data_IF_448414911098
#
_entry.id   IF_448414911098
#
_cell.length_a   1.000
_cell.length_b   1.000
_cell.length_c   1.000
_cell.angle_alpha   90.00
_cell.angle_beta   90.00
_cell.angle_gamma   90.00
#
_symmetry.space_group_name_H-M   'P 1'
#
loop_
_entity.id
_entity.type
_entity.pdbx_description
1 polymer ?
#
# COMPACT_ATOMS: atom_id res chain seq x y z
N UNK A 1 -8.51 30.00 -14.43
CA UNK A 1 -8.81 29.95 -15.45
C UNK A 1 -10.15 29.10 -15.97
N UNK A 2 -11.18 29.45 -16.08
CA UNK A 2 -12.52 28.70 -16.33
C UNK A 2 -12.14 27.54 -17.62
N UNK A 3 -11.60 26.22 -17.21
CA UNK A 3 -11.67 25.15 -18.01
C UNK A 3 -13.03 25.29 -19.17
N UNK A 4 -12.60 25.49 -20.61
CA UNK A 4 -13.55 24.96 -21.38
C UNK A 4 -13.84 23.78 -22.49
N UNK A 5 -14.30 22.81 -21.73
CA UNK A 5 -14.41 21.50 -22.83
C UNK A 5 -14.74 21.78 -24.37
N UNK A 6 -15.09 22.87 -25.28
CA UNK A 6 -15.29 23.32 -25.48
C UNK A 6 -14.20 23.76 -26.61
N UNK A 7 -12.94 23.98 -26.14
CA UNK A 7 -11.67 24.39 -26.68
C UNK A 7 -11.33 23.04 -27.19
N UNK A 8 -11.45 22.16 -26.48
CA UNK A 8 -10.76 20.58 -27.07
C UNK A 8 -11.83 19.79 -27.97
N UNK A 9 -13.30 20.32 -28.14
CA UNK A 9 -14.26 19.47 -28.60
C UNK A 9 -13.71 18.84 -30.24
N UNK A 10 -13.41 20.03 -31.25
CA UNK A 10 -13.26 19.38 -32.19
C UNK A 10 -12.10 18.68 -32.59
N UNK A 11 -11.04 19.44 -31.67
CA UNK A 11 -9.70 17.86 -31.75
C UNK A 11 -10.01 16.72 -31.10
N UNK A 12 -10.75 16.28 -30.09
CA UNK A 12 -11.26 15.27 -29.68
C UNK A 12 -12.39 14.43 -30.49
N UNK A 13 -13.14 14.88 -31.04
CA UNK A 13 -14.04 14.63 -31.83
C UNK A 13 -13.74 14.31 -32.78
N UNK A 14 -12.62 14.51 -33.84
CA UNK A 14 -11.88 14.05 -34.76
C UNK A 14 -10.85 12.75 -34.76
N UNK A 15 -10.53 13.02 -33.47
CA UNK A 15 -9.66 12.08 -33.09
C UNK A 15 -10.56 10.29 -32.76
N UNK A 16 -11.53 10.86 -31.79
CA UNK A 16 -12.32 9.55 -31.25
C UNK A 16 -13.58 10.48 -31.80
N UNK A 17 -14.18 9.58 -33.35
CA UNK A 17 -15.70 10.05 -33.56
C UNK A 17 -16.76 9.30 -32.47
N UNK A 18 -16.22 8.02 -32.03
CA UNK A 18 -17.40 7.67 -30.97
C UNK A 18 -17.79 8.48 -29.59
N UNK A 19 -16.88 9.54 -29.51
CA UNK A 19 -17.12 10.10 -28.20
C UNK A 19 -18.15 11.61 -28.39
N UNK A 20 -18.19 11.52 -29.30
CA UNK A 20 -19.66 12.88 -30.31
C UNK A 20 -20.69 12.68 -29.35
N UNK A 21 -21.50 11.77 -28.73
CA UNK A 21 -22.42 11.88 -27.94
C UNK A 21 -22.41 11.61 -26.62
N UNK A 22 -20.78 11.27 -26.13
CA UNK A 22 -20.59 11.12 -24.45
C UNK A 22 -19.64 11.93 -23.84
N UNK A 23 -19.39 12.57 -24.51
CA UNK A 23 -18.06 13.72 -24.52
C UNK A 23 -18.09 14.57 -23.15
N UNK A 24 -19.97 15.49 -23.50
CA UNK A 24 -20.36 15.88 -22.22
C UNK A 24 -20.37 15.10 -20.95
N UNK A 25 -21.17 13.83 -20.98
CA UNK A 25 -21.04 12.74 -20.15
C UNK A 25 -19.60 12.51 -19.19
N UNK A 26 -18.90 12.29 -20.16
CA UNK A 26 -17.53 11.61 -19.49
C UNK A 26 -17.09 12.85 -18.89
N UNK A 27 -17.06 13.92 -19.27
CA UNK A 27 -16.28 15.44 -18.88
C UNK A 27 -16.88 15.67 -17.56
N UNK A 28 -18.53 15.54 -17.34
CA UNK A 28 -18.86 15.70 -15.98
C UNK A 28 -18.77 14.88 -14.66
N UNK A 29 -18.37 13.72 -15.41
CA UNK A 29 -18.18 12.51 -14.28
C UNK A 29 -16.45 12.91 -13.86
N UNK A 30 -15.42 13.16 -15.10
CA UNK A 30 -14.51 13.59 -14.45
C UNK A 30 -14.46 14.94 -13.40
N UNK A 31 -15.23 16.09 -13.78
CA UNK A 31 -15.02 17.20 -13.04
C UNK A 31 -15.74 16.74 -12.02
N UNK A 32 -16.47 15.64 -11.16
CA UNK A 32 -16.64 15.22 -10.10
C UNK A 32 -15.91 14.52 -9.34
N UNK A 33 -14.99 13.83 -9.47
CA UNK A 33 -13.55 13.41 -9.00
C UNK A 33 -12.24 13.96 -9.36
N UNK A 34 -12.29 15.33 -9.65
CA UNK A 34 -11.13 15.66 -10.47
C UNK A 34 -10.72 17.43 -9.18
N UNK A 35 -9.54 18.09 -9.56
CA UNK A 35 -9.70 19.10 -9.20
C UNK A 35 -9.47 20.19 -10.66
N UNK A 36 -9.87 21.32 -10.15
CA UNK A 36 -9.66 22.31 -11.32
C UNK A 36 -8.75 21.77 -12.01
N UNK A 37 -7.23 21.94 -11.77
CA UNK A 37 -6.04 21.73 -12.35
C UNK A 37 -6.17 20.47 -13.30
N UNK A 38 -6.50 19.44 -12.11
CA UNK A 38 -6.37 18.01 -12.74
C UNK A 38 -7.39 17.76 -13.87
N UNK A 39 -8.54 18.60 -14.29
CA UNK A 39 -9.53 18.58 -14.72
C UNK A 39 -8.52 19.02 -16.48
N UNK A 40 -7.82 20.12 -16.44
CA UNK A 40 -6.74 20.80 -16.94
C UNK A 40 -5.90 20.02 -17.72
N UNK A 41 -5.41 19.24 -16.83
CA UNK A 41 -4.27 18.30 -17.00
C UNK A 41 -4.49 17.03 -18.02
N UNK A 42 -5.98 16.69 -17.78
CA UNK A 42 -6.72 15.54 -18.06
C UNK A 42 -7.15 16.05 -18.95
N UNK A 43 -8.03 17.24 -19.74
CA UNK A 43 -8.16 17.60 -21.31
C UNK A 43 -6.77 17.80 -22.21
N UNK A 44 -5.70 18.66 -21.29
CA UNK A 44 -4.62 18.43 -22.40
C UNK A 44 -4.03 17.02 -22.35
N UNK A 45 -3.90 16.24 -21.67
CA UNK A 45 -3.54 14.95 -22.16
C UNK A 45 -4.33 14.14 -22.59
N UNK A 46 -5.45 14.10 -22.88
CA UNK A 46 -6.10 13.66 -24.03
C UNK A 46 -6.08 14.60 -25.70
N UNK A 47 -5.91 15.40 -25.47
CA UNK A 47 -5.82 16.48 -26.71
C UNK A 47 -4.10 16.08 -26.80
N UNK A 48 -3.02 16.11 -26.48
CA UNK A 48 -1.66 15.41 -26.70
C UNK A 48 -2.11 13.94 -27.60
N UNK A 49 -2.70 13.05 -26.84
CA UNK A 49 -3.24 11.65 -27.29
C UNK A 49 -3.80 11.72 -28.45
N UNK A 50 -4.74 12.76 -28.61
CA UNK A 50 -5.18 12.93 -30.18
C UNK A 50 -4.13 13.02 -31.19
N UNK A 51 -3.43 14.19 -30.90
CA UNK A 51 -2.51 14.66 -31.70
C UNK A 51 -1.47 13.96 -32.16
N UNK A 52 -0.96 12.79 -31.30
CA UNK A 52 -0.10 11.70 -31.36
C UNK A 52 -0.42 10.61 -32.78
N UNK A 53 -1.86 10.76 -33.18
CA UNK A 53 -2.68 10.25 -34.32
C UNK A 53 -2.28 8.48 -34.06
N UNK A 54 -2.67 8.10 -32.97
CA UNK A 54 -2.64 6.56 -32.37
C UNK A 54 -3.20 5.96 -32.25
N UNK A 55 -4.76 6.54 -32.92
CA UNK A 55 -5.93 5.83 -33.06
C UNK A 55 -7.09 6.08 -32.05
N UNK A 56 -8.18 6.46 -32.48
CA UNK A 56 -9.36 7.23 -31.61
C UNK A 56 -9.21 6.35 -29.83
N UNK A 57 -9.48 5.20 -30.20
CA UNK A 57 -9.85 4.19 -29.23
C UNK A 57 -8.93 4.36 -28.08
N UNK A 58 -7.95 4.47 -28.14
CA UNK A 58 -6.45 5.36 -27.39
C UNK A 58 -6.97 6.02 -26.30
N UNK A 59 -7.36 7.59 -27.49
CA UNK A 59 -7.77 8.75 -26.32
C UNK A 59 -9.67 8.51 -25.55
N UNK A 60 -10.24 7.72 -26.23
CA UNK A 60 -11.71 7.43 -25.52
C UNK A 60 -11.07 6.69 -24.40
N UNK A 61 -10.40 5.84 -24.68
CA UNK A 61 -10.60 4.41 -23.50
C UNK A 61 -9.41 5.53 -22.58
N UNK A 62 -8.40 6.63 -22.61
CA UNK A 62 -8.11 7.46 -21.61
C UNK A 62 -9.20 8.37 -20.67
N UNK A 63 -10.24 9.14 -22.06
CA UNK A 63 -11.07 10.12 -20.92
C UNK A 63 -12.19 9.13 -20.34
N UNK A 64 -12.34 8.24 -20.83
CA UNK A 64 -13.45 7.08 -20.00
C UNK A 64 -13.00 6.63 -18.20
N UNK A 65 -11.65 5.60 -18.35
CA UNK A 65 -10.97 5.77 -17.62
C UNK A 65 -10.44 6.67 -16.18
N UNK A 66 -9.61 7.32 -17.03
CA UNK A 66 -8.94 8.15 -15.87
C UNK A 66 -9.95 8.79 -14.83
N UNK A 67 -10.66 9.23 -14.52
CA UNK A 67 -11.66 9.97 -13.55
C UNK A 67 -11.36 8.99 -12.55
N UNK A 68 -11.83 7.28 -13.01
CA UNK A 68 -11.64 6.39 -11.59
C UNK A 68 -10.15 5.99 -11.04
N UNK A 69 -9.16 6.46 -11.90
CA UNK A 69 -7.95 6.44 -11.49
C UNK A 69 -7.56 7.63 -10.26
N UNK A 70 -7.89 8.28 -11.24
CA UNK A 70 -8.08 9.98 -10.39
C UNK A 70 -8.31 9.79 -8.72
N UNK A 71 -9.62 8.91 -8.88
CA UNK A 71 -9.90 9.06 -7.53
C UNK A 71 -9.87 8.20 -6.49
N UNK A 72 -8.81 7.24 -6.83
CA UNK A 72 -8.23 5.61 -6.24
C UNK A 72 -7.15 6.58 -5.96
N UNK A 73 -5.98 6.85 -6.60
CA UNK A 73 -4.84 7.53 -6.40
C UNK A 73 -4.59 9.33 -6.27
N UNK A 74 -5.79 9.98 -6.15
CA UNK A 74 -5.49 11.12 -6.45
C UNK A 74 -4.72 11.94 -7.86
N UNK A 75 -5.23 13.28 -8.05
CA UNK A 75 -5.24 14.02 -9.42
C UNK A 75 -3.48 14.04 -9.89
N UNK A 76 -2.47 13.86 -9.17
CA UNK A 76 -1.01 13.53 -9.62
C UNK A 76 -1.03 13.14 -10.48
N UNK A 77 -1.64 11.27 -10.13
CA UNK A 77 -1.19 10.12 -11.35
C UNK A 77 -1.71 10.47 -12.69
N UNK A 78 -2.61 11.55 -13.15
CA UNK A 78 -2.97 11.62 -14.19
C UNK A 78 -1.60 11.90 -15.41
N UNK A 79 -0.78 13.02 -14.56
CA UNK A 79 0.24 13.89 -15.45
C UNK A 79 1.10 12.66 -15.60
N UNK A 80 1.42 11.46 -14.61
CA UNK A 80 2.46 10.35 -14.63
C UNK A 80 1.87 9.46 -15.66
N UNK A 81 0.57 8.91 -15.92
CA UNK A 81 0.24 8.08 -16.55
C UNK A 81 0.03 8.28 -18.61
N UNK A 82 -0.06 9.90 -18.25
CA UNK A 82 -0.09 10.36 -19.84
C UNK A 82 2.04 10.74 -20.25
N UNK A 83 2.90 10.61 -19.23
CA UNK A 83 4.18 10.77 -19.54
C UNK A 83 4.55 8.61 -19.75
N UNK A 84 3.49 8.32 -19.03
CA UNK A 84 4.00 6.69 -19.25
C UNK A 84 3.80 6.46 -21.00
N UNK A 85 2.56 6.92 -21.22
CA UNK A 85 1.55 6.62 -22.65
C UNK A 85 2.52 7.20 -23.72
N UNK A 86 2.91 8.40 -23.51
CA UNK A 86 4.21 9.08 -24.44
C UNK A 86 5.59 8.32 -24.46
N UNK A 87 5.90 7.87 -23.90
CA UNK A 87 6.85 6.76 -23.66
C UNK A 87 7.05 5.68 -24.03
N UNK A 88 5.90 5.24 -23.55
CA UNK A 88 5.60 3.58 -24.60
C UNK A 88 4.85 3.62 -25.90
N UNK A 89 5.00 5.21 -26.71
CA UNK A 89 4.60 5.27 -27.88
C UNK A 89 5.56 4.78 -29.30
N UNK A 90 6.81 5.13 -28.58
CA UNK A 90 7.72 4.82 -29.52
C UNK A 90 7.94 3.45 -29.42
N UNK A 91 7.43 2.49 -28.59
CA UNK A 91 7.84 1.31 -28.23
C UNK A 91 6.81 0.12 -28.67
N UNK A 92 5.51 0.43 -28.58
CA UNK A 92 4.24 -0.04 -28.42
C UNK A 92 3.24 0.50 -29.34
N UNK A 93 2.21 -0.28 -29.77
CA UNK A 93 0.97 0.10 -31.09
C UNK A 93 -0.15 1.24 -30.20
N UNK A 94 -0.31 2.16 -30.81
CA UNK A 94 -1.48 2.34 -29.65
C UNK A 94 -3.02 1.68 -29.06
N UNK A 95 -2.67 0.86 -29.57
CA UNK A 95 -4.08 -0.39 -29.06
C UNK A 95 -3.16 -1.51 -27.79
N UNK A 96 -2.27 -1.17 -27.80
CA UNK A 96 -1.39 -1.73 -26.30
C UNK A 96 -1.70 -0.46 -25.39
N UNK A 97 -1.31 0.74 -25.81
CA UNK A 97 -1.34 1.47 -24.74
C UNK A 97 -2.51 1.89 -24.74
N UNK A 98 -3.63 2.15 -25.37
CA UNK A 98 -5.36 1.95 -24.88
C UNK A 98 -5.63 0.75 -23.89
N UNK A 99 -4.72 -0.40 -23.95
CA UNK A 99 -5.08 -1.75 -23.02
C UNK A 99 -4.24 -1.28 -21.87
N UNK A 100 -3.34 -0.44 -21.71
CA UNK A 100 -2.78 0.25 -20.19
C UNK A 100 -3.98 0.90 -19.61
N UNK A 101 -4.41 2.16 -20.07
CA UNK A 101 -5.58 2.61 -19.79
C UNK A 101 -6.89 2.10 -19.11
N UNK A 102 -7.00 0.80 -20.32
CA UNK A 102 -8.56 -0.08 -19.93
C UNK A 102 -8.13 -0.94 -18.39
N UNK A 103 -6.72 -1.49 -18.39
CA UNK A 103 -6.24 -1.84 -16.99
C UNK A 103 -6.22 -1.08 -15.79
N UNK A 104 -6.17 0.02 -15.97
CA UNK A 104 -5.47 1.31 -14.69
C UNK A 104 -6.42 1.60 -13.29
N UNK A 105 -7.76 1.28 -14.03
CA UNK A 105 -8.91 1.56 -12.93
C UNK A 105 -8.88 0.43 -11.70
N UNK A 106 -8.48 -1.04 -12.50
CA UNK A 106 -8.08 -1.94 -12.09
C UNK A 106 -6.83 -1.83 -11.14
N UNK A 107 -6.14 -1.55 -11.83
CA UNK A 107 -4.78 -1.55 -11.05
C UNK A 107 -4.86 -0.31 -10.01
N UNK A 108 -5.61 0.65 -9.76
CA UNK A 108 -5.47 1.80 -8.84
C UNK A 108 -6.26 1.39 -8.21
N UNK A 109 -7.44 0.52 -7.92
CA UNK A 109 -8.08 -0.05 -7.05
C UNK A 109 -7.71 -1.30 -6.48
N UNK A 110 -6.50 -2.29 -6.99
CA UNK A 110 -5.82 -2.92 -6.36
C UNK A 110 -4.70 -2.74 -5.53
N UNK A 111 -4.03 -1.71 -6.14
CA UNK A 111 -2.78 -1.34 -5.25
C UNK A 111 -3.40 -0.29 -4.47
N UNK A 112 -3.78 0.52 -5.14
CA UNK A 112 -4.17 1.77 -3.68
C UNK A 112 -4.08 2.66 -3.14
N UNK A 113 -2.60 2.73 -4.01
CA UNK A 113 -1.41 4.06 -3.86
C UNK A 113 -0.85 4.33 -4.84
N UNK A 114 -0.75 5.99 -5.24
CA UNK A 114 -0.51 6.57 -6.63
C UNK A 114 1.25 6.12 -6.54
N UNK A 115 2.16 5.97 -5.46
CA UNK A 115 3.31 5.27 -5.85
C UNK A 115 3.96 4.15 -6.13
N UNK A 116 2.68 3.14 -5.80
CA UNK A 116 2.84 1.87 -6.28
C UNK A 116 2.12 1.77 -7.59
N UNK A 117 0.94 2.54 -8.24
CA UNK A 117 1.00 3.03 -9.78
C UNK A 117 2.33 3.69 -10.57
N UNK A 118 3.08 4.22 -9.69
CA UNK A 118 3.96 4.72 -10.71
C UNK A 118 4.88 3.40 -10.67
N UNK A 119 5.24 2.66 -9.45
CA UNK A 119 6.28 1.06 -9.64
C UNK A 119 5.43 0.32 -10.95
N UNK A 120 3.90 0.02 -10.93
CA UNK A 120 3.56 -0.39 -12.20
C UNK A 120 3.86 0.49 -13.55
N UNK A 121 3.78 1.58 -13.49
CA UNK A 121 3.99 2.07 -15.67
C UNK A 121 5.93 1.94 -15.38
N UNK A 122 6.69 2.57 -14.20
CA UNK A 122 7.46 1.85 -14.97
C UNK A 122 8.11 0.70 -14.96
N UNK A 123 7.24 -1.05 -14.72
CA UNK A 123 7.28 -1.98 -15.09
C UNK A 123 6.99 -1.98 -16.23
N UNK A 124 5.86 -1.71 -16.85
CA UNK A 124 5.08 -1.83 -18.06
C UNK A 124 6.45 -1.25 -19.02
N UNK A 125 7.01 0.13 -18.48
CA UNK A 125 7.87 0.61 -19.38
C UNK A 125 8.98 -0.52 -19.66
N UNK A 126 9.64 -1.06 -18.41
CA UNK A 126 10.64 -2.18 -18.59
C UNK A 126 10.08 -3.26 -19.69
N UNK A 127 9.21 -3.68 -19.19
CA UNK A 127 8.55 -4.78 -20.27
C UNK A 127 8.37 -4.24 -21.46
N UNK A 128 8.04 -3.46 -22.05
CA UNK A 128 7.91 -2.36 -23.33
C UNK A 128 9.17 -3.30 -24.43
N UNK A 129 10.47 -2.61 -23.64
CA UNK A 129 12.20 -3.09 -23.92
C UNK A 129 12.04 -4.39 -24.24
N UNK A 130 11.80 -5.40 -23.07
CA UNK A 130 12.05 -6.66 -23.00
C UNK A 130 11.31 -7.61 -23.58
N UNK A 131 9.81 -7.49 -23.59
CA UNK A 131 9.24 -8.56 -24.13
C UNK A 131 7.65 -7.95 -24.15
N UNK A 132 7.93 -7.21 -25.45
CA UNK A 132 6.70 -6.10 -25.69
C UNK A 132 5.73 -7.45 -26.68
N UNK A 133 5.84 -8.29 -26.79
CA UNK A 133 4.98 -9.22 -27.33
C UNK A 133 4.04 -9.96 -25.88
N UNK A 134 4.64 -9.79 -24.93
CA UNK A 134 3.84 -9.99 -23.67
C UNK A 134 3.10 -9.48 -22.69
N UNK A 135 3.54 -7.94 -23.20
CA UNK A 135 2.59 -7.17 -22.74
C UNK A 135 0.74 -7.11 -22.93
N UNK A 136 0.14 -7.34 -24.29
CA UNK A 136 -1.16 -7.64 -24.83
C UNK A 136 -2.01 -8.36 -23.73
N UNK A 137 -1.25 -9.38 -23.81
CA UNK A 137 -1.73 -11.02 -23.25
C UNK A 137 -1.71 -10.38 -21.52
N UNK A 138 -0.58 -9.82 -21.11
CA UNK A 138 -0.51 -9.45 -19.69
C UNK A 138 -1.58 -8.74 -19.17
N UNK A 139 -1.60 -7.38 -19.78
CA UNK A 139 -2.69 -6.52 -19.65
C UNK A 139 -4.24 -6.93 -19.84
N UNK A 140 -4.52 -7.87 -20.52
CA UNK A 140 -5.99 -8.56 -20.73
C UNK A 140 -6.22 -9.61 -19.17
N UNK A 141 -5.22 -9.73 -18.29
CA UNK A 141 -5.42 -10.55 -17.65
C UNK A 141 -4.86 -9.97 -15.96
N UNK A 142 -4.94 -8.70 -15.81
CA UNK A 142 -4.47 -7.87 -14.63
C UNK A 142 -5.07 -7.97 -13.56
N UNK A 143 -6.55 -8.41 -13.91
CA UNK A 143 -7.15 -8.18 -12.39
C UNK A 143 -6.81 -9.73 -11.96
N UNK A 144 -6.56 -10.59 -12.28
CA UNK A 144 -6.35 -11.55 -12.07
C UNK A 144 -5.09 -12.04 -11.39
N UNK A 145 -4.08 -11.31 -11.96
CA UNK A 145 -2.74 -11.10 -11.19
C UNK A 145 -2.69 -10.58 -10.27
N UNK A 146 -3.89 -9.19 -10.07
CA UNK A 146 -3.45 -8.41 -8.83
C UNK A 146 -4.16 -8.76 -7.84
N UNK A 147 -5.41 -10.16 -8.13
CA UNK A 147 -6.22 -10.30 -7.19
C UNK A 147 -5.36 -11.18 -6.14
N UNK A 148 -4.01 -11.84 -6.59
CA UNK A 148 -3.11 -12.06 -6.14
C UNK A 148 -1.43 -12.06 -5.43
N UNK A 149 -1.49 -11.07 -6.57
CA UNK A 149 -0.18 -10.76 -6.29
C UNK A 149 -0.03 -9.28 -5.85
N UNK A 150 1.01 -8.61 -5.09
CA UNK A 150 1.31 -7.44 -4.60
C UNK A 150 2.37 -7.05 -6.23
N UNK A 151 2.48 -5.53 -5.97
CA UNK A 151 3.27 -4.79 -7.43
C UNK A 151 4.62 -5.77 -6.86
N UNK A 152 5.13 -6.03 -5.98
CA UNK A 152 6.87 -6.57 -6.16
C UNK A 152 6.55 -7.73 -6.89
N UNK A 153 5.25 -8.63 -6.24
CA UNK A 153 5.48 -9.84 -6.72
C UNK A 153 4.81 -9.96 -8.44
N UNK A 154 4.33 -8.76 -8.77
CA UNK A 154 4.36 -9.08 -10.22
C UNK A 154 4.85 -8.89 -10.96
N UNK A 155 5.95 -7.94 -10.34
CA UNK A 155 7.63 -7.57 -10.79
C UNK A 155 8.52 -8.55 -11.18
N UNK A 156 8.33 -9.68 -10.07
CA UNK A 156 8.90 -11.32 -10.19
C UNK A 156 8.57 -11.39 -10.93
N UNK A 157 7.23 -11.84 -10.92
CA UNK A 157 6.80 -13.14 -12.02
C UNK A 157 6.84 -12.19 -13.55
N UNK A 158 6.64 -11.15 -13.65
CA UNK A 158 6.67 -10.71 -15.35
C UNK A 158 8.44 -10.54 -15.59
N UNK A 159 9.24 -10.14 -14.64
CA UNK A 159 10.87 -10.29 -14.71
C UNK A 159 11.39 -11.68 -15.03
N UNK A 160 10.88 -12.44 -14.58
CA UNK A 160 11.25 -14.11 -14.81
C UNK A 160 10.89 -14.68 -16.01
N UNK A 161 9.43 -14.24 -16.31
CA UNK A 161 8.62 -14.78 -17.79
C UNK A 161 9.41 -13.67 -19.01
N UNK A 162 10.21 -12.88 -18.45
CA UNK A 162 10.79 -11.97 -19.79
C UNK A 162 12.06 -12.81 -20.00
N UNK A 163 12.56 -12.91 -18.91
CA UNK A 163 13.82 -13.85 -18.89
C UNK A 163 14.00 -15.24 -19.10
N UNK A 164 12.72 -16.39 -18.81
CA UNK A 164 12.91 -17.77 -19.05
C UNK A 164 12.34 -17.61 -20.61
N UNK A 165 11.59 -16.90 -21.12
CA UNK A 165 11.06 -16.58 -22.53
C UNK A 165 11.51 -15.70 -23.15
N UNK A 166 13.11 -15.52 -23.07
CA UNK A 166 13.40 -14.33 -23.66
C UNK A 166 14.06 -14.97 -25.26
N UNK A 167 13.83 -16.00 -25.54
CA UNK A 167 14.16 -16.99 -26.98
C UNK A 167 13.00 -17.50 -27.53
N UNK A 168 11.89 -17.61 -26.93
CA UNK A 168 10.74 -18.24 -27.52
C UNK A 168 9.89 -17.20 -27.52
N UNK A 169 9.12 -16.57 -28.44
CA UNK A 169 8.32 -15.75 -28.99
C UNK A 169 6.90 -16.26 -28.54
N UNK A 170 6.32 -17.51 -28.96
CA UNK A 170 5.48 -17.90 -28.47
C UNK A 170 4.95 -18.28 -27.15
N UNK A 171 6.00 -18.90 -26.48
CA UNK A 171 6.05 -19.22 -25.10
C UNK A 171 5.68 -18.26 -24.34
N UNK A 172 6.69 -17.38 -24.71
CA UNK A 172 6.52 -16.06 -24.11
C UNK A 172 4.88 -15.21 -24.16
N UNK A 173 4.55 -15.23 -25.02
CA UNK A 173 3.14 -14.93 -25.48
C UNK A 173 1.87 -15.68 -24.02
N UNK A 174 2.50 -17.01 -24.60
CA UNK A 174 1.74 -17.80 -23.60
C UNK A 174 2.13 -18.04 -21.95
N UNK A 175 3.10 -17.55 -21.70
CA UNK A 175 3.26 -17.08 -19.94
C UNK A 175 3.16 -16.32 -19.77
N UNK A 176 2.99 -14.97 -20.66
CA UNK A 176 2.06 -13.25 -20.18
C UNK A 176 0.66 -13.87 -20.13
N UNK A 177 0.03 -14.30 -20.44
CA UNK A 177 -1.24 -14.88 -20.75
C UNK A 177 -2.00 -16.33 -19.55
N UNK A 178 -1.01 -16.67 -18.95
CA UNK A 178 -0.94 -17.07 -18.01
C UNK A 178 -1.21 -18.97 -18.46
N UNK A 179 -0.98 -19.06 -19.56
CA UNK A 179 -1.54 -20.76 -20.01
C UNK A 179 -0.34 -21.25 -19.81
N UNK A 180 0.98 -21.16 -19.59
CA UNK A 180 2.19 -22.55 -19.27
C UNK A 180 1.92 -22.55 -17.74
N UNK A 181 2.17 -23.82 -17.35
CA UNK A 181 2.37 -24.30 -16.34
C UNK A 181 3.19 -23.88 -15.14
N UNK A 182 4.47 -23.17 -15.81
CA UNK A 182 5.63 -22.43 -15.36
C UNK A 182 4.85 -20.89 -14.81
N UNK A 183 4.02 -20.09 -16.15
CA UNK A 183 3.36 -18.96 -15.34
C UNK A 183 2.38 -19.05 -14.25
N UNK A 184 1.84 -20.73 -14.24
CA UNK A 184 0.89 -20.69 -13.16
C UNK A 184 1.83 -20.79 -11.65
N UNK A 185 2.64 -21.95 -11.80
CA UNK A 185 3.81 -22.06 -10.31
C UNK A 185 4.24 -20.98 -10.41
N UNK A 186 5.46 -19.71 -11.22
CA UNK A 186 5.13 -18.60 -10.23
C UNK A 186 4.40 -18.11 -9.98
N UNK A 187 3.27 -17.92 -10.23
CA UNK A 187 1.99 -17.04 -9.89
C UNK A 187 1.80 -17.58 -8.59
N UNK A 188 1.41 -18.95 -8.31
CA UNK A 188 1.52 -19.34 -7.04
C UNK A 188 2.63 -18.96 -5.79
N UNK A 189 4.02 -18.99 -6.38
CA UNK A 189 5.28 -19.06 -5.56
C UNK A 189 5.15 -17.63 -5.28
N UNK A 190 5.07 -16.78 -5.91
CA UNK A 190 5.09 -15.05 -5.95
C UNK A 190 4.14 -14.25 -5.14
N UNK A 191 2.84 -15.19 -4.84
CA UNK A 191 1.43 -14.97 -4.18
C UNK A 191 1.85 -14.61 -2.51
N UNK A 192 1.98 -13.92 -2.37
CA UNK A 192 2.48 -13.27 -0.52
C UNK A 192 0.81 -12.92 0.31
N UNK A 193 1.09 -14.22 1.12
CA UNK A 193 -0.30 -14.23 2.18
C UNK A 193 -1.84 -13.67 2.00
N UNK A 194 -1.60 -13.01 2.69
CA UNK A 194 -2.84 -11.97 2.81
C UNK A 194 -2.81 -10.55 2.54
N UNK A 195 -3.71 -10.40 1.47
CA UNK A 195 -3.38 -8.50 0.81
C UNK A 195 -4.14 -8.00 1.50
N UNK A 196 -3.43 -6.83 1.31
CA UNK A 196 -3.92 -5.64 2.00
C UNK A 196 -5.51 -5.10 1.50
N UNK A 197 -5.42 -5.00 0.40
CA UNK A 197 -6.93 -4.40 -0.42
C UNK A 197 -8.02 -5.44 -0.05
N UNK A 198 -7.92 -6.32 0.49
CA UNK A 198 -9.35 -7.11 0.30
C UNK A 198 -9.33 -7.21 1.62
N UNK A 199 -8.44 -6.64 3.01
CA UNK A 199 -8.84 -6.75 4.10
C UNK A 199 -9.05 -4.91 4.50
N UNK A 200 -8.65 -3.59 3.57
CA UNK A 200 -8.58 -2.46 3.98
C UNK A 200 -10.25 -1.90 4.36
N UNK A 201 -11.56 -2.32 3.77
CA UNK A 201 -12.72 -2.41 4.78
C UNK A 201 -12.84 -2.43 5.87
N UNK A 202 -12.83 -3.82 6.45
CA UNK A 202 -13.12 -4.30 7.36
C UNK A 202 -11.73 -3.61 8.19
N UNK A 203 -10.63 -3.31 8.13
CA UNK A 203 -9.71 -2.51 8.62
C UNK A 203 -9.88 -1.47 9.52
N UNK A 204 -10.50 -0.73 7.98
CA UNK A 204 -11.96 0.55 8.51
C UNK A 204 -13.02 0.53 9.72
N UNK A 205 -13.60 -0.45 9.01
CA UNK A 205 -14.72 -0.70 9.97
C UNK A 205 -14.52 -0.85 11.43
N UNK A 206 -13.19 -2.11 11.42
CA UNK A 206 -12.84 -2.00 13.00
C UNK A 206 -12.57 -1.26 13.38
N UNK A 207 -11.83 -0.34 13.25
CA UNK A 207 -10.74 1.10 13.99
C UNK A 207 -12.31 2.03 14.04
N UNK A 208 -13.23 2.07 13.03
CA UNK A 208 -14.44 2.83 13.46
C UNK A 208 -15.06 2.20 14.59
N UNK A 209 -15.24 1.14 14.75
CA UNK A 209 -15.99 0.32 15.30
C UNK A 209 -15.11 0.81 17.33
N UNK A 210 -14.14 1.01 17.35
CA UNK A 210 -13.29 1.34 18.61
C UNK A 210 -13.49 2.65 19.02
N UNK A 211 -13.08 3.61 17.75
CA UNK A 211 -12.75 4.82 18.27
C UNK A 211 -14.03 5.67 17.51
N UNK A 212 -15.01 5.34 16.86
CA UNK A 212 -15.58 6.20 16.85
C UNK A 212 -15.07 7.33 15.38
N UNK A 213 -14.75 7.34 14.95
CA UNK A 213 -14.13 8.24 13.77
C UNK A 213 -13.14 7.19 12.40
N UNK A 214 -12.90 8.06 11.44
CA UNK A 214 -12.89 7.63 10.34
C UNK A 214 -11.28 7.60 10.13
N UNK A 215 -10.58 6.45 9.12
CA UNK A 215 -8.74 6.57 9.53
C UNK A 215 -8.30 6.21 8.05
N UNK A 216 -7.51 6.47 7.61
CA UNK A 216 -7.04 6.55 6.28
C UNK A 216 -5.45 5.47 6.30
N UNK A 217 -6.06 4.19 5.38
CA UNK A 217 -5.48 3.50 5.89
C UNK A 217 -4.38 3.43 4.38
N UNK A 218 -2.83 2.79 3.87
CA UNK A 218 -2.64 2.77 2.79
C UNK A 218 -1.83 1.87 2.82
N UNK A 219 -1.32 1.07 1.81
CA UNK A 219 -0.62 -0.53 1.20
C UNK A 219 0.72 0.26 0.91
N UNK A 220 1.90 -0.15 1.76
CA UNK A 220 3.46 -0.09 1.62
C UNK A 220 4.18 -1.32 0.81
N UNK A 221 4.81 -1.18 -0.01
CA UNK A 221 5.25 -2.39 -0.38
C UNK A 221 6.44 -2.82 0.43
N UNK A 222 6.78 -3.83 0.98
CA UNK A 222 6.76 -4.49 2.23
C UNK A 222 7.87 -5.76 1.40
N UNK A 223 8.61 -5.58 -0.02
CA UNK A 223 9.17 -6.38 -0.60
C UNK A 223 10.60 -6.36 -0.20
N UNK A 224 11.08 -5.86 1.20
CA UNK A 224 11.94 -6.13 1.96
C UNK A 224 12.49 -6.29 3.24
N UNK A 225 12.86 -6.68 3.57
CA UNK A 225 13.40 -7.56 5.20
C UNK A 225 13.26 -6.09 5.73
N UNK A 226 12.19 -6.10 7.51
CA UNK A 226 12.26 -4.80 8.27
C UNK A 226 11.77 -3.84 7.57
N UNK A 227 10.61 -4.13 6.88
CA UNK A 227 8.92 -2.78 6.78
C UNK A 227 8.57 -3.26 8.37
N UNK A 228 8.55 -1.60 8.71
CA UNK A 228 7.99 -1.61 9.64
C UNK A 228 6.29 -0.33 9.29
N UNK A 229 5.22 -0.63 9.54
CA UNK A 229 4.13 0.32 10.09
C UNK A 229 4.56 1.22 10.20
N UNK A 230 3.90 2.49 9.83
CA UNK A 230 4.46 3.58 10.17
C UNK A 230 3.06 4.80 9.80
N UNK A 231 2.98 5.98 10.67
CA UNK A 231 2.05 7.04 9.85
C UNK A 231 2.52 8.37 9.30
N UNK A 232 1.76 8.81 8.59
CA UNK A 232 2.47 9.67 7.52
C UNK A 232 1.42 11.06 7.29
N UNK A 233 1.25 11.53 8.21
CA UNK A 233 0.23 13.10 7.96
C UNK A 233 -0.94 12.60 8.40
N UNK A 234 -1.48 11.41 9.36
CA UNK A 234 -2.20 10.80 10.19
C UNK A 234 -2.91 9.80 8.81
N UNK A 235 -1.65 9.66 7.92
CA UNK A 235 -2.60 7.96 7.80
C UNK A 235 -1.47 6.97 7.82
N UNK A 236 -2.09 5.73 8.10
CA UNK A 236 -1.70 4.77 8.66
C UNK A 236 -1.28 3.77 7.24
N UNK A 237 0.55 3.77 7.11
CA UNK A 237 0.90 2.70 6.00
C UNK A 237 1.46 1.66 6.54
N UNK A 238 0.59 0.27 5.85
CA UNK A 238 0.80 -1.02 6.21
C UNK A 238 1.30 -1.63 5.05
N UNK A 239 1.88 -2.79 5.48
CA UNK A 239 2.33 -3.67 4.14
C UNK A 239 1.22 -4.30 3.45
N UNK A 240 1.48 -3.85 1.71
CA UNK A 240 0.94 -4.84 0.78
C UNK A 240 0.37 -5.82 0.88
N UNK A 241 1.01 -6.68 1.35
CA UNK A 241 0.69 -8.19 2.11
C UNK A 241 1.36 -8.55 2.94
N UNK A 242 0.49 -9.63 4.10
CA UNK A 242 1.07 -10.03 5.18
C UNK A 242 1.27 -11.84 5.16
N UNK A 243 2.05 -12.49 5.30
CA UNK A 243 2.00 -13.77 5.56
C UNK A 243 1.43 -13.86 7.06
N UNK A 244 0.81 -14.99 7.38
CA UNK A 244 0.25 -15.73 8.67
C UNK A 244 1.78 -15.94 9.61
N UNK A 245 1.70 -15.72 10.89
CA UNK A 245 2.48 -16.12 11.64
C UNK A 245 2.09 -16.70 12.42
N UNK A 246 2.97 -17.84 12.49
CA UNK A 246 2.22 -19.36 13.29
C UNK A 246 0.45 -19.53 13.37
N UNK A 247 0.13 -19.47 14.08
CA UNK A 247 -1.36 -19.98 14.59
C UNK A 247 -1.82 -18.53 13.94
N UNK A 248 -1.59 -17.45 13.86
CA UNK A 248 -1.80 -15.99 13.81
C UNK A 248 -2.11 -16.05 12.41
N UNK A 249 -3.23 -15.80 12.12
CA UNK A 249 -3.82 -15.37 10.20
C UNK A 249 -3.30 -14.11 9.59
N UNK A 250 -3.29 -14.17 8.82
CA UNK A 250 -2.56 -12.48 8.26
C UNK A 250 -3.80 -11.43 8.69
N UNK A 251 -5.00 -11.81 8.45
CA UNK A 251 -6.06 -10.73 8.70
C UNK A 251 -6.31 -10.17 10.42
N UNK A 252 -5.65 -11.03 10.98
CA UNK A 252 -5.54 -10.96 12.58
C UNK A 252 -3.91 -10.04 13.10
N UNK A 253 -3.42 -10.23 12.14
CA UNK A 253 -2.01 -10.03 12.12
C UNK A 253 -2.28 -7.85 11.74
N UNK A 254 -3.19 -7.70 10.42
CA UNK A 254 -3.70 -6.72 10.18
C UNK A 254 -4.37 -5.96 11.12
N UNK A 255 -5.46 -6.37 11.66
CA UNK A 255 -5.88 -6.10 13.06
C UNK A 255 -4.94 -5.38 13.62
N UNK A 256 -3.87 -6.08 14.68
CA UNK A 256 -3.30 -6.05 15.44
C UNK A 256 -2.02 -4.28 15.20
N UNK A 257 -1.25 -4.93 13.92
CA UNK A 257 -0.93 -3.57 13.18
C UNK A 257 -2.34 -2.42 13.03
N UNK A 258 -3.17 -2.24 12.85
CA UNK A 258 -3.72 -1.16 12.44
C UNK A 258 -4.25 -0.86 13.93
N UNK A 259 -4.73 -1.66 15.02
CA UNK A 259 -4.88 -0.84 16.57
C UNK A 259 -3.91 -0.42 16.77
N UNK A 260 -2.51 -0.92 16.97
CA UNK A 260 -1.09 -0.23 16.95
C UNK A 260 -1.39 0.91 16.75
N UNK A 261 -1.47 1.41 15.58
CA UNK A 261 -0.70 2.71 14.51
C UNK A 261 -2.12 3.48 15.10
N UNK A 262 -3.55 2.94 14.97
CA UNK A 262 -4.95 3.92 15.55
C UNK A 262 -4.51 4.17 17.29
N UNK A 263 -3.66 3.41 17.98
CA UNK A 263 -3.86 3.63 18.79
C UNK A 263 -2.55 4.95 19.55
N UNK A 264 -1.81 4.95 18.57
CA UNK A 264 -0.99 5.81 18.57
C UNK A 264 -1.77 7.54 18.51
N UNK A 265 -2.44 7.53 17.60
CA UNK A 265 -3.58 8.74 16.85
C UNK A 265 -4.59 8.96 18.16
N UNK A 266 -4.51 8.18 18.61
CA UNK A 266 -5.98 8.29 19.77
C UNK A 266 -5.47 8.66 20.82
N UNK A 267 -4.01 8.41 20.95
CA UNK A 267 -3.56 8.50 22.71
C UNK A 267 -1.81 9.28 22.49
N UNK A 268 -1.05 9.21 21.96
CA UNK A 268 -0.31 10.25 21.82
C UNK A 268 -0.98 12.07 21.43
N UNK A 269 -0.63 12.52 22.42
CA UNK A 269 -0.93 14.02 22.27
C UNK A 269 -0.08 14.97 22.04
N UNK A 270 1.05 14.50 22.24
CA UNK A 270 2.15 15.37 21.90
C UNK A 270 3.57 14.75 21.45
N UNK A 271 3.87 15.29 20.21
CA UNK A 271 5.41 14.88 19.55
C UNK A 271 6.05 14.84 21.06
N UNK A 272 6.59 13.68 21.01
CA UNK A 272 7.95 13.56 21.69
C UNK A 272 9.19 14.00 21.00
N UNK A 273 10.45 14.61 22.07
CA UNK A 273 11.33 15.20 21.31
C UNK A 273 12.44 14.13 20.66
N UNK A 274 12.85 14.70 19.54
CA UNK A 274 13.67 13.49 19.03
C UNK A 274 15.83 14.21 19.66
N UNK A 275 14.92 15.11 19.51
CA UNK A 275 16.78 16.37 19.55
C UNK A 275 17.73 15.80 21.11
N UNK A 276 18.68 15.30 20.36
CA UNK A 276 20.16 15.46 21.08
C UNK A 276 20.14 13.77 21.28
N UNK A 277 19.30 12.99 20.79
CA UNK A 277 18.58 11.71 21.37
C UNK A 277 19.96 10.79 20.05
N UNK A 278 20.56 9.73 20.88
CA UNK A 278 20.87 8.55 19.98
C UNK A 278 20.00 8.03 19.65
N UNK A 279 20.09 6.75 18.42
CA UNK A 279 19.25 5.91 17.90
C UNK A 279 18.88 4.60 18.67
N UNK A 280 19.62 4.24 19.90
CA UNK A 280 19.30 3.73 20.94
C UNK A 280 18.26 4.23 21.59
N UNK A 281 18.60 5.14 22.02
CA UNK A 281 17.32 6.05 22.68
C UNK A 281 16.06 6.23 22.72
N UNK A 282 16.42 6.62 21.15
CA UNK A 282 14.86 7.17 19.95
C UNK A 282 13.61 5.53 20.27
N UNK A 283 14.84 4.65 19.76
CA UNK A 283 13.96 3.26 19.69
C UNK A 283 13.37 2.90 21.17
N UNK A 284 13.97 2.81 22.52
CA UNK A 284 13.47 2.48 23.83
C UNK A 284 12.41 3.39 24.29
N UNK A 285 12.61 4.76 23.97
CA UNK A 285 11.36 5.73 24.44
C UNK A 285 9.89 4.82 23.74
N UNK A 286 10.39 5.32 22.15
CA UNK A 286 9.44 4.19 20.89
C UNK A 286 8.94 3.33 21.84
N UNK A 287 9.34 2.35 22.07
CA UNK A 287 9.39 1.01 22.83
C UNK A 287 7.92 0.97 24.04
N UNK A 288 8.55 2.33 24.54
CA UNK A 288 7.50 2.39 26.25
C UNK A 288 6.49 3.27 25.60
N UNK A 289 6.92 3.89 24.86
CA UNK A 289 5.87 4.62 24.45
C UNK A 289 4.03 3.58 23.57
N UNK A 290 4.64 3.23 22.83
CA UNK A 290 3.88 1.58 22.15
C UNK A 290 3.54 1.16 23.51
N UNK A 291 4.32 0.61 24.34
CA UNK A 291 3.10 -0.09 25.61
C UNK A 291 2.26 1.61 26.49
N UNK A 292 2.65 2.71 26.38
CA UNK A 292 1.87 3.10 26.93
C UNK A 292 0.49 3.32 26.40
N UNK A 293 0.81 3.44 24.55
CA UNK A 293 -0.46 3.91 23.97
C UNK A 293 -1.34 2.43 23.74
N UNK A 294 -0.57 1.08 23.83
CA UNK A 294 -1.41 -0.50 24.28
C UNK A 294 -1.72 -0.18 25.05
N UNK A 295 -1.63 -0.04 26.42
CA UNK A 295 -2.24 0.17 27.42
C UNK A 295 -3.41 0.74 27.54
N UNK A 296 -3.07 2.18 27.41
CA UNK A 296 -4.90 2.98 27.20
C UNK A 296 -5.67 2.17 26.47
N UNK A 297 -5.35 1.72 25.34
CA UNK A 297 -6.59 1.10 24.14
C UNK A 297 -6.94 -0.14 24.76
N UNK A 298 -5.98 -0.48 25.66
CA UNK A 298 -6.68 -1.89 26.42
C UNK A 298 -8.04 -1.44 27.76
N UNK A 299 -7.26 -0.35 27.87
CA UNK A 299 -8.39 0.29 29.18
C UNK A 299 -9.76 0.21 28.75
N UNK A 300 -9.82 1.04 27.42
CA UNK A 300 -10.89 0.84 26.36
C UNK A 300 -11.60 -0.18 25.64
N UNK A 301 -10.83 -0.85 25.84
CA UNK A 301 -10.85 -2.53 24.94
C UNK A 301 -10.08 -3.88 25.18
N UNK A 302 -10.48 -4.38 26.28
CA UNK A 302 -10.16 -4.93 26.51
C UNK A 302 -9.49 -6.28 25.94
N UNK A 303 -10.38 -6.85 25.09
CA UNK A 303 -10.00 -7.66 23.85
C UNK A 303 -8.46 -7.28 23.08
N UNK A 304 -8.31 -6.12 23.36
CA UNK A 304 -6.63 -6.05 22.74
C UNK A 304 -5.72 -6.37 23.43
N UNK A 305 -5.78 -6.85 24.43
CA UNK A 305 -4.56 -7.73 24.90
C UNK A 305 -4.56 -8.60 25.14
N UNK A 306 -5.60 -9.51 24.62
CA UNK A 306 -5.47 -10.92 23.97
C UNK A 306 -4.78 -11.23 22.77
N UNK A 307 -5.21 -9.75 21.55
CA UNK A 307 -4.71 -10.18 20.46
C UNK A 307 -3.17 -9.57 20.35
N UNK A 308 -2.78 -8.80 21.17
CA UNK A 308 -1.20 -8.55 20.78
C UNK A 308 -0.57 -9.33 21.90
N UNK A 309 -1.05 -10.14 22.99
CA UNK A 309 -0.29 -11.26 23.59
C UNK A 309 -0.39 -12.59 22.65
N UNK A 310 -1.10 -12.75 21.39
CA UNK A 310 -1.32 -13.77 21.26
C UNK A 310 0.34 -13.74 19.88
N UNK A 311 1.02 -12.48 19.66
CA UNK A 311 1.88 -12.57 18.93
C UNK A 311 3.31 -12.31 19.40
N UNK A 312 3.41 -11.66 20.79
CA UNK A 312 3.96 -11.19 21.49
C UNK A 312 4.36 -12.69 22.22
N UNK A 313 3.64 -13.51 22.68
CA UNK A 313 3.62 -14.67 23.22
C UNK A 313 4.19 -15.86 22.35
N UNK A 314 4.86 -15.47 20.83
CA UNK A 314 5.12 -16.13 20.06
C UNK A 314 6.73 -16.76 20.40
N UNK A 315 6.78 -18.44 20.61
CA UNK A 315 8.44 -18.55 20.63
C UNK A 315 8.73 -18.73 19.41
N UNK A 316 10.11 -18.03 18.88
CA UNK A 316 10.83 -19.24 17.81
C UNK A 316 12.23 -19.98 17.89
N UNK A 317 11.74 -20.92 16.96
CA UNK A 317 12.94 -21.92 17.18
C UNK A 317 14.31 -21.50 16.71
N UNK A 318 14.56 -20.56 15.99
CA UNK A 318 15.87 -20.24 15.97
C UNK A 318 15.94 -19.15 17.03
N UNK A 319 17.78 -19.14 17.70
CA UNK A 319 18.08 -18.11 18.30
C UNK A 319 17.96 -16.31 16.87
N UNK A 320 17.45 -15.35 17.95
CA UNK A 320 17.67 -14.20 17.14
C UNK A 320 18.77 -13.87 16.84
N UNK A 321 19.86 -13.08 16.02
CA UNK A 321 20.76 -12.79 15.88
C UNK A 321 21.53 -11.29 17.05
N UNK A 322 20.85 -11.32 17.96
CA UNK A 322 21.36 -10.98 18.99
C UNK A 322 20.66 -11.31 20.28
N UNK A 323 21.60 -11.49 21.35
CA UNK A 323 20.60 -11.87 22.51
C UNK A 323 19.59 -11.43 23.03
N UNK A 324 19.66 -9.68 23.08
CA UNK A 324 18.76 -8.70 23.41
C UNK A 324 17.30 -8.41 23.02
N UNK A 325 17.24 -9.09 22.33
CA UNK A 325 15.78 -9.35 21.62
C UNK A 325 14.96 -9.95 22.03
N UNK A 326 15.01 -11.04 22.14
CA UNK A 326 14.70 -12.04 22.92
C UNK A 326 14.30 -11.48 25.01
N UNK A 327 15.23 -10.29 25.11
CA UNK A 327 15.00 -9.57 26.63
C UNK A 327 13.66 -8.37 26.07
N UNK A 328 14.30 -8.10 24.94
CA UNK A 328 12.82 -7.00 24.55
C UNK A 328 11.53 -8.11 24.13
N UNK A 329 11.30 -8.72 23.73
CA UNK A 329 10.17 -9.31 22.98
C UNK A 329 9.59 -9.66 24.60
N UNK A 330 10.33 -10.62 25.82
CA UNK A 330 10.45 -10.67 26.60
C UNK A 330 9.66 -9.37 27.27
N UNK A 331 10.13 -8.10 27.71
CA UNK A 331 9.57 -6.65 28.32
C UNK A 331 8.16 -6.33 27.52
N UNK A 332 8.02 -6.69 26.51
CA UNK A 332 7.01 -6.11 25.62
C UNK A 332 5.80 -6.92 26.27
N UNK A 333 6.24 -8.37 26.33
CA UNK A 333 4.86 -9.00 26.94
C UNK A 333 5.03 -8.82 28.18
N UNK A 334 5.58 -8.61 29.01
CA UNK A 334 5.82 -7.91 30.58
C UNK A 334 5.15 -6.85 30.93
N UNK A 335 5.30 -5.87 30.01
CA UNK A 335 4.41 -4.73 29.68
C UNK A 335 2.88 -4.59 29.23
N UNK A 336 2.63 -5.16 28.62
CA UNK A 336 1.43 -6.07 28.57
C UNK A 336 0.61 -6.80 29.17
N UNK A 337 0.88 -7.71 30.17
CA UNK A 337 0.50 -8.55 31.17
C UNK A 337 1.78 -7.99 32.47
N UNK A 338 1.10 -8.02 33.37
CA UNK A 338 1.92 -7.93 34.60
C UNK A 338 1.65 -9.28 35.18
N UNK A 339 1.13 -10.18 35.28
CA UNK A 339 1.74 -11.70 35.03
C UNK A 339 2.77 -12.15 34.73
N UNK A 340 3.14 -11.68 33.88
CA UNK A 340 4.53 -12.40 32.63
C UNK A 340 5.68 -11.85 33.90
N UNK A 341 6.42 -12.37 33.75
CA UNK A 341 8.03 -12.50 34.79
C UNK A 341 9.62 -13.20 33.76
N UNK A 342 10.09 -12.74 34.55
CA UNK A 342 11.61 -13.45 34.01
C UNK A 342 12.26 -13.47 35.16
N UNK A 343 13.37 -14.51 34.87
CA UNK A 343 14.69 -14.87 36.10
C UNK A 343 15.29 -13.15 35.89
N UNK A 344 15.43 -12.32 35.17
CA UNK A 344 15.88 -10.75 35.13
C UNK A 344 15.10 -9.74 36.36
N UNK A 345 15.67 -9.94 37.58
CA UNK A 345 15.47 -9.02 38.72
C UNK A 345 14.85 -7.59 38.38
N UNK A 346 15.86 -7.05 37.46
CA UNK A 346 15.98 -5.76 37.11
C UNK A 346 14.93 -5.61 36.25
N UNK A 347 14.95 -5.98 34.72
CA UNK A 347 13.82 -6.40 33.91
C UNK A 347 12.15 -6.25 35.11
N UNK A 348 12.00 -7.40 35.55
CA UNK A 348 11.32 -7.59 36.50
C UNK A 348 10.20 -5.90 37.58
N UNK A 349 11.55 -5.67 38.02
CA UNK A 349 11.53 -3.90 38.83
C UNK A 349 10.93 -2.62 37.99
N UNK A 350 11.67 -2.88 36.48
CA UNK A 350 11.35 -1.95 35.69
C UNK A 350 9.81 -2.06 35.21
N UNK A 351 9.12 -3.49 34.92
CA UNK A 351 7.65 -3.58 34.76
C UNK A 351 6.94 -3.46 35.73
N UNK A 352 7.39 -3.38 37.30
CA UNK A 352 6.58 -3.07 38.11
C UNK A 352 6.57 -1.76 38.21
N UNK A 353 7.37 -1.27 38.23
CA UNK A 353 7.11 0.09 38.28
C UNK A 353 6.39 0.84 37.14
N UNK A 354 6.31 0.26 35.95
CA UNK A 354 5.75 0.96 34.64
C UNK A 354 4.09 0.76 35.00
N UNK A 355 3.92 -0.91 35.89
CA UNK A 355 2.50 -1.18 36.03
C UNK A 355 1.86 -0.12 37.04
N UNK A 356 2.93 -0.22 38.03
CA UNK A 356 2.16 0.71 39.18
C UNK A 356 1.98 2.53 38.68
N UNK A 357 2.99 2.82 38.08
CA UNK A 357 2.68 4.29 37.95
C UNK A 357 1.88 4.61 36.51
N UNK A 358 1.40 3.64 35.54
CA UNK A 358 0.95 4.24 33.93
C UNK A 358 -0.42 4.33 34.20
N UNK A 359 -0.99 4.26 35.18
CA UNK A 359 -2.08 4.58 35.05
C UNK A 359 -2.37 6.13 35.37
N UNK A 360 -1.64 6.86 36.40
CA UNK A 360 -1.78 8.55 36.76
C UNK A 360 -0.56 8.84 35.48
N UNK A 361 -0.14 8.64 34.79
CA UNK A 361 0.76 9.09 33.96
C UNK A 361 0.09 8.37 32.01
N UNK A 362 -0.64 8.23 32.05
CA UNK A 362 -1.50 7.56 30.59
C UNK A 362 -1.49 8.04 29.45
N UNK A 363 -1.64 9.78 30.10
CA UNK A 363 -1.82 10.95 29.34
C UNK A 363 -0.82 11.55 29.22
N UNK A 364 0.34 11.23 29.78
CA UNK A 364 1.60 12.04 30.24
C UNK A 364 2.93 11.28 29.00
N UNK A 365 3.64 12.08 27.91
CA UNK A 365 4.34 11.28 26.72
C UNK A 365 5.47 10.92 27.70
N UNK A 366 5.78 11.83 28.44
CA UNK A 366 7.20 12.10 29.06
C UNK A 366 7.80 11.26 29.92
N UNK A 367 6.13 10.44 30.63
CA UNK A 367 6.07 9.25 31.16
C UNK A 367 6.81 8.27 30.30
N UNK A 368 6.69 8.13 29.08
CA UNK A 368 7.57 7.22 27.79
C UNK A 368 9.11 7.37 27.81
N UNK A 369 9.20 9.16 27.49
CA UNK A 369 10.63 9.56 27.66
C UNK A 369 11.65 8.91 28.79
N UNK A 370 11.33 9.12 30.31
CA UNK A 370 12.03 8.94 31.25
C UNK A 370 12.05 7.23 31.45
N UNK A 371 11.29 6.42 31.42
CA UNK A 371 11.17 5.07 31.10
C UNK A 371 11.54 4.65 30.16
N UNK A 372 11.61 5.40 29.12
CA UNK A 372 13.02 4.77 28.00
C UNK A 372 14.53 4.96 27.91
N UNK A 373 14.58 5.93 28.70
CA UNK A 373 16.05 6.65 28.88
C UNK A 373 16.41 5.26 29.87
N UNK A 374 15.77 4.89 30.96
CA UNK A 374 16.01 3.76 32.05
C UNK A 374 16.19 2.59 30.91
N UNK A 375 15.64 2.07 30.39
CA UNK A 375 15.93 1.18 29.68
C UNK A 375 17.06 1.16 28.83
#
# INVERSE_FOLDING_TARGET
>A
MSIELNDYREVLERAAPELKDTLDATFHEAARNMSANALHDYLEGAKGLAELGRGGNLVATFLEDMPAVAKECGDDIIRDCISAAMKLSSMTSGEVIALLFASLPTVARRLGDPELVRGYLKLIHQLAAKSSRGLRPMLGIMDELLSKLTLSGLKRWALYGAQAYARDLQGQIAYFGLQTEDAKAMLQKERRGTLFIDNQRKMNFYLRALWGRDFFLRPSAADHEGFKPYLEGRVIHLPDAVDGINEVAGHELYRAMVVHQGAHLMYTHEPLSAEQLSPAQMFFIGFMEDARVEYCAVQNFPGLKKLWGALLGIEYPNAPQHPTVKLLERLALMLLDSRVRTDDEGLNALADEFHTNIEANKSEPMFSWHKGLEL
#
